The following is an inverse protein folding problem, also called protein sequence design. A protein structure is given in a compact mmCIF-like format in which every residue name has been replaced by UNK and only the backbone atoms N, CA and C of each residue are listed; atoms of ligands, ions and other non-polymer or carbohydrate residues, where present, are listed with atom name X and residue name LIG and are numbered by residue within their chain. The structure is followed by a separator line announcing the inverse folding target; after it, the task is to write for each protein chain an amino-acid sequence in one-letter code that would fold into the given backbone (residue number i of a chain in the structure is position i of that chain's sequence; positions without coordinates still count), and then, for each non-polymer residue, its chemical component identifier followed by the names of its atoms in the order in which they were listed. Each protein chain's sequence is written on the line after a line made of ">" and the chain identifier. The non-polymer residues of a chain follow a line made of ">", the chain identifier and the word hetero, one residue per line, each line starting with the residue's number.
data_IF_941913535800
#
_entry.id   IF_941913535800
#
_cell.length_a   1.000
_cell.length_b   1.000
_cell.length_c   1.000
_cell.angle_alpha   90.00
_cell.angle_beta   90.00
_cell.angle_gamma   90.00
#
_symmetry.space_group_name_H-M   'P 1'
#
loop_
_entity.id
_entity.type
_entity.pdbx_description
1 polymer ?
#
# COMPACT_ATOMS: atom_id res chain seq x y z
N UNK A 1 37.93 17.05 -2.96
CA UNK A 1 36.02 16.33 -3.07
C UNK A 1 35.62 16.50 -2.48
N UNK A 2 34.31 17.32 -2.18
CA UNK A 2 33.42 17.47 -1.64
C UNK A 2 32.77 16.51 -1.70
N UNK A 3 32.08 15.47 -0.56
CA UNK A 3 31.53 14.94 -0.52
C UNK A 3 30.27 15.16 -0.67
N UNK A 4 29.45 15.35 -1.28
CA UNK A 4 27.80 15.40 -1.25
C UNK A 4 26.99 14.86 -0.18
N UNK A 5 26.71 15.56 0.53
CA UNK A 5 25.73 15.08 1.79
C UNK A 5 24.48 15.01 0.97
N UNK A 6 23.88 13.61 1.12
CA UNK A 6 22.82 13.40 0.21
C UNK A 6 21.64 14.51 1.10
N UNK A 7 21.41 15.33 0.06
CA UNK A 7 20.29 16.07 0.51
C UNK A 7 19.25 15.61 1.54
N UNK A 8 18.97 16.21 2.52
CA UNK A 8 17.52 15.71 3.25
C UNK A 8 16.48 15.10 2.67
N UNK A 9 16.43 14.08 1.83
CA UNK A 9 15.92 13.73 1.12
C UNK A 9 13.92 14.16 1.18
N UNK A 10 13.56 14.84 1.00
CA UNK A 10 12.49 15.20 1.73
C UNK A 10 11.18 13.90 1.70
N UNK A 11 11.36 13.41 2.31
CA UNK A 11 10.50 12.04 2.39
C UNK A 11 9.08 12.40 2.79
N UNK A 12 8.46 12.57 1.63
CA UNK A 12 7.46 12.85 0.72
C UNK A 12 7.13 11.19 0.43
N UNK A 13 5.67 11.37 0.65
CA UNK A 13 4.67 10.60 0.05
C UNK A 13 4.56 10.48 -1.60
N UNK A 14 5.16 9.34 -2.42
CA UNK A 14 5.23 9.87 -4.00
C UNK A 14 4.01 9.97 -4.70
N UNK A 15 2.75 9.70 -3.80
CA UNK A 15 1.22 10.09 -4.90
C UNK A 15 0.99 11.22 -4.46
N UNK A 16 0.69 11.58 -3.01
CA UNK A 16 0.11 12.80 -2.51
C UNK A 16 1.20 14.14 -2.49
N UNK A 17 2.26 13.97 -2.17
CA UNK A 17 3.43 14.80 -1.89
C UNK A 17 3.49 15.33 -0.26
N UNK A 18 2.64 14.67 0.25
CA UNK A 18 2.27 15.00 2.07
C UNK A 18 3.88 14.96 2.93
N UNK A 19 4.17 15.40 3.52
CA UNK A 19 5.70 15.96 4.21
C UNK A 19 5.36 15.35 5.64
N UNK A 20 4.22 14.90 5.81
CA UNK A 20 3.67 13.80 7.04
C UNK A 20 4.57 12.42 7.13
N UNK A 21 5.93 12.34 7.79
CA UNK A 21 7.39 11.62 7.25
C UNK A 21 6.98 10.38 8.69
N UNK A 22 5.82 10.33 9.59
CA UNK A 22 5.99 9.22 10.70
C UNK A 22 5.65 8.04 10.23
N UNK A 23 5.19 7.84 9.01
CA UNK A 23 4.17 6.17 8.70
C UNK A 23 4.47 6.34 7.23
N UNK A 24 5.80 6.39 6.56
CA UNK A 24 5.99 6.20 5.14
C UNK A 24 6.22 4.53 4.72
N UNK A 25 5.89 4.48 4.26
CA UNK A 25 6.04 2.60 3.47
C UNK A 25 6.07 2.59 2.41
N UNK A 26 7.73 1.84 1.96
CA UNK A 26 8.30 1.66 0.80
C UNK A 26 7.43 0.77 0.22
N UNK A 27 6.83 0.61 -0.90
CA UNK A 27 6.28 0.04 -1.65
C UNK A 27 6.50 -0.15 -3.32
N UNK A 28 5.94 -1.31 -3.75
CA UNK A 28 6.44 -1.08 -5.46
C UNK A 28 4.87 -0.48 -6.07
N UNK A 29 4.54 0.38 -6.36
CA UNK A 29 3.45 1.17 -6.88
C UNK A 29 3.51 1.75 -8.49
N UNK A 30 2.74 1.15 -9.50
CA UNK A 30 2.79 0.98 -10.55
C UNK A 30 4.13 0.93 -11.28
N UNK A 31 5.01 0.08 -11.19
CA UNK A 31 6.14 -0.35 -11.45
C UNK A 31 7.32 0.19 -10.87
N UNK A 32 7.17 1.38 -10.21
CA UNK A 32 8.59 1.61 -9.19
C UNK A 32 8.49 1.80 -7.87
N UNK A 33 9.34 1.66 -7.67
CA UNK A 33 9.97 1.71 -6.08
C UNK A 33 9.47 3.45 -5.58
N UNK A 34 8.63 3.51 -4.06
CA UNK A 34 8.95 4.70 -3.71
C UNK A 34 7.83 4.39 -2.46
N UNK A 35 8.31 5.56 -1.78
CA UNK A 35 7.45 6.01 -0.30
C UNK A 35 6.29 6.14 -0.64
N UNK A 36 5.46 5.23 0.01
CA UNK A 36 3.81 6.14 0.52
C UNK A 36 3.14 6.10 1.39
N UNK A 37 2.66 7.17 2.24
CA UNK A 37 1.54 7.61 3.36
C UNK A 37 1.17 6.04 3.42
N UNK A 38 0.89 6.03 5.03
CA UNK A 38 -0.77 5.23 5.39
C UNK A 38 -1.53 5.31 4.27
N UNK A 39 -1.78 6.49 3.88
CA UNK A 39 -3.14 6.43 3.55
C UNK A 39 -3.51 6.48 1.78
N UNK A 40 -2.16 6.66 1.01
CA UNK A 40 -1.74 6.05 -0.32
C UNK A 40 -1.82 4.96 -0.53
N UNK A 41 -1.34 3.91 0.69
CA UNK A 41 -1.19 2.77 0.86
C UNK A 41 -2.18 1.75 0.63
N UNK A 42 -3.23 2.37 1.57
CA UNK A 42 -4.85 1.88 1.66
C UNK A 42 -5.28 2.52 0.33
N UNK A 43 -5.58 3.27 0.05
CA UNK A 43 -6.38 4.22 -0.94
C UNK A 43 -6.14 3.18 -2.86
N UNK A 44 -4.72 3.08 -2.65
CA UNK A 44 -4.17 2.46 -3.87
C UNK A 44 -4.09 1.16 -3.60
N UNK A 45 -4.61 0.11 -2.97
CA UNK A 45 -4.82 -1.20 -2.92
C UNK A 45 -6.05 -2.14 -2.11
N UNK A 46 -7.27 -1.28 -3.21
CA UNK A 46 -8.81 -1.43 -2.47
C UNK A 46 -8.89 -2.99 -2.27
N UNK A 47 -8.65 -3.72 -2.94
CA UNK A 47 -9.12 -5.14 -2.85
C UNK A 47 -8.01 -5.92 -1.96
N UNK A 48 -7.06 -5.32 -0.86
CA UNK A 48 -5.85 -6.22 -0.34
C UNK A 48 -6.84 -5.93 1.64
N UNK A 49 -7.81 -5.17 1.65
CA UNK A 49 -8.26 -5.11 2.78
C UNK A 49 -9.49 -4.38 2.75
N UNK A 50 -10.47 -4.54 4.13
CA UNK A 50 -11.59 -4.25 4.40
C UNK A 50 -11.94 -2.70 4.52
N UNK A 51 -12.66 -1.72 3.98
CA UNK A 51 -12.38 -0.59 4.10
C UNK A 51 -13.14 0.08 5.09
N UNK A 52 -13.76 -0.48 5.61
CA UNK A 52 -14.83 -0.49 6.96
C UNK A 52 -14.03 -0.70 8.16
N UNK A 53 -13.38 -2.14 8.17
CA UNK A 53 -12.63 -2.39 9.33
C UNK A 53 -11.47 -2.17 9.32
N UNK A 54 -10.75 -2.27 8.67
CA UNK A 54 -9.50 -2.23 8.29
C UNK A 54 -8.35 -3.40 8.05
N UNK A 55 -8.99 -4.78 7.89
CA UNK A 55 -8.71 -5.93 8.70
C UNK A 55 -7.99 -5.90 7.21
N UNK A 56 -6.39 -6.72 6.73
CA UNK A 56 -6.05 -7.40 5.80
C UNK A 56 -6.22 -8.38 5.47
N UNK A 57 -6.65 -8.81 3.71
CA UNK A 57 -6.94 -10.00 3.28
C UNK A 57 -5.69 -11.31 3.59
N UNK A 58 -5.18 -11.86 4.33
CA UNK A 58 -4.28 -12.62 4.43
C UNK A 58 -4.46 -14.17 2.99
N UNK A 59 -5.26 -14.46 2.56
CA UNK A 59 -6.04 -14.97 1.68
C UNK A 59 -7.20 -14.63 0.98
N UNK A 60 -7.51 -14.67 -0.39
CA UNK A 60 -8.69 -14.55 -0.98
C UNK A 60 -10.10 -14.74 0.02
N UNK A 61 -10.95 -13.70 0.52
CA UNK A 61 -12.28 -14.23 0.91
C UNK A 61 -12.98 -15.11 0.04
N UNK A 62 -13.59 -16.05 0.72
CA UNK A 62 -14.82 -16.40 -0.15
C UNK A 62 -15.45 -15.87 -0.44
N UNK A 63 -16.11 -15.94 -1.79
CA UNK A 63 -16.91 -14.83 -2.46
C UNK A 63 -18.27 -14.11 -2.10
N UNK A 64 -19.03 -15.36 -1.24
CA UNK A 64 -20.19 -15.57 -0.70
C UNK A 64 -19.72 -14.19 0.88
N UNK A 65 -18.70 -13.95 1.23
CA UNK A 65 -18.30 -13.17 2.31
C UNK A 65 -17.68 -11.76 1.98
N UNK A 66 -18.20 -11.18 0.88
CA UNK A 66 -17.26 -10.12 0.19
C UNK A 66 -18.36 -9.31 -1.08
N UNK A 67 -18.32 -7.96 -0.47
CA UNK A 67 -19.15 -7.30 -1.15
C UNK A 67 -18.11 -6.62 -1.65
N UNK A 68 -18.76 -5.54 -3.33
CA UNK A 68 -17.86 -4.80 -3.99
C UNK A 68 -18.21 -3.70 -3.65
N UNK A 69 -17.99 -2.72 -4.48
CA UNK A 69 -17.98 -1.24 -4.20
C UNK A 69 -18.82 -1.18 -5.83
N UNK A 70 -19.77 -0.44 -6.14
CA UNK A 70 -20.22 -0.25 -7.23
C UNK A 70 -19.48 0.62 -8.23
N UNK A 71 -18.70 1.51 -7.76
CA UNK A 71 -17.36 2.82 -8.12
C UNK A 71 -15.96 2.78 -8.26
N UNK A 72 -15.56 1.44 -7.43
CA UNK A 72 -14.46 1.35 -7.51
C UNK A 72 -14.12 -0.39 -7.46
N UNK A 73 -12.61 -0.82 -7.07
CA UNK A 73 -12.37 -2.22 -7.20
C UNK A 73 -12.38 -3.12 -5.76
N UNK A 74 -12.77 -2.20 -4.70
CA UNK A 74 -12.66 -2.33 -3.47
C UNK A 74 -13.45 -3.65 -2.64
N UNK A 75 -13.52 -4.37 -2.07
CA UNK A 75 -13.70 -5.01 -1.24
C UNK A 75 -14.22 -5.25 -0.27
N UNK A 76 -15.16 -4.99 0.40
CA UNK A 76 -15.58 -5.43 1.96
C UNK A 76 -15.85 -6.67 2.79
N UNK A 77 -16.28 -6.66 3.96
CA UNK A 77 -16.88 -8.55 4.59
C UNK A 77 -18.44 -7.72 4.45
N UNK A 78 -19.24 -8.78 3.98
CA UNK A 78 -20.56 -8.73 3.89
C UNK A 78 -21.06 -8.64 5.31
N UNK A 79 -20.59 -9.18 6.33
CA UNK A 79 -21.12 -8.75 7.76
C UNK A 79 -20.76 -7.12 8.18
N UNK A 80 -19.76 -6.86 7.23
CA UNK A 80 -19.16 -5.17 7.51
C UNK A 80 -20.29 -4.40 6.53
N UNK A 81 -21.02 -4.92 5.69
CA UNK A 81 -21.70 -4.08 5.14
C UNK A 81 -23.12 -4.20 5.56
N UNK A 82 -23.56 -5.47 5.66
CA UNK A 82 -24.80 -5.65 6.51
C UNK A 82 -25.36 -4.97 7.72
N UNK A 83 -24.46 -4.61 8.79
CA UNK A 83 -24.29 -3.81 9.87
C UNK A 83 -24.95 -2.17 9.42
N UNK A 84 -24.51 -2.13 7.91
CA UNK A 84 -24.36 -0.60 7.72
C UNK A 84 -24.83 0.00 6.79
N UNK A 85 -25.43 -0.98 5.36
CA UNK A 85 -26.71 -0.74 4.67
C UNK A 85 -26.53 -2.02 3.63
N UNK A 86 -27.71 -2.01 2.48
CA UNK A 86 -28.09 -2.71 1.68
C UNK A 86 -27.27 -3.24 0.79
N UNK A 87 -26.62 -4.76 0.42
CA UNK A 87 -25.86 -4.64 -0.45
C UNK A 87 -26.04 -4.48 -1.80
N UNK A 88 -27.81 -4.37 -2.21
CA UNK A 88 -27.21 -3.94 -3.79
C UNK A 88 -26.75 -2.55 -4.63
N UNK A 89 -26.07 -1.64 -3.81
CA UNK A 89 -25.68 -0.35 -4.24
C UNK A 89 -24.42 0.43 -3.20
N UNK A 90 -24.12 -0.75 -2.90
CA UNK A 90 -22.82 -0.83 -1.40
C UNK A 90 -21.85 0.36 -2.18
N UNK A 91 -21.79 1.48 -1.60
CA UNK A 91 -20.35 2.08 -1.79
C UNK A 91 -19.40 2.58 -1.06
N UNK A 92 -18.19 1.78 -0.82
CA UNK A 92 -17.17 1.80 0.22
C UNK A 92 -16.74 3.48 0.56
N UNK A 93 -16.75 3.56 2.18
CA UNK A 93 -16.11 5.29 2.36
C UNK A 93 -15.29 5.60 1.21
N UNK A 94 -14.36 5.11 0.89
CA UNK A 94 -13.85 6.08 0.22
C UNK A 94 -14.69 6.69 -1.34
N UNK A 95 -15.46 6.06 -1.85
CA UNK A 95 -15.98 6.37 -3.11
C UNK A 95 -17.48 7.39 -2.47
N UNK A 96 -18.32 7.21 -1.07
CA UNK A 96 -19.15 7.71 -0.65
C UNK A 96 -18.71 9.20 -0.51
N UNK A 97 -17.66 9.32 0.79
CA UNK A 97 -17.00 10.34 0.85
C UNK A 97 -15.88 11.09 0.03
N UNK A 98 -15.89 12.43 -0.44
CA UNK A 98 -15.31 12.80 -1.36
C UNK A 98 -13.84 13.16 -0.41
N UNK A 99 -14.14 13.57 0.71
CA UNK A 99 -12.85 13.88 1.95
C UNK A 99 -12.43 12.61 2.73
N UNK A 100 -12.34 11.72 2.03
CA UNK A 100 -12.34 10.41 3.48
C UNK A 100 -11.37 10.19 3.54
N UNK A 101 -10.46 9.89 4.88
CA UNK A 101 -9.18 9.39 4.84
C UNK A 101 -9.42 8.32 5.88
N UNK A 102 -8.20 6.97 5.51
CA UNK A 102 -8.23 6.04 5.97
C UNK A 102 -7.49 6.57 7.63
N UNK A 103 -6.18 7.41 7.55
CA UNK A 103 -5.52 7.52 8.80
C UNK A 103 -5.81 8.71 8.96
N UNK A 104 -6.12 9.43 10.37
CA UNK A 104 -5.70 10.47 10.57
C UNK A 104 -4.57 10.77 12.28
N UNK A 105 -4.10 11.81 12.27
CA UNK A 105 -3.10 11.69 13.74
C UNK A 105 -3.63 12.75 14.34
N UNK A 106 -4.48 12.74 15.66
CA UNK A 106 -5.39 13.30 16.48
C UNK A 106 -3.74 14.04 16.72
N UNK A 107 -3.78 15.61 17.00
CA UNK A 107 -2.64 16.46 17.63
C UNK A 107 -3.15 16.79 18.96
N UNK A 108 -2.46 16.56 19.68
CA UNK A 108 -2.96 16.88 21.20
C UNK A 108 -2.05 18.08 21.51
N UNK A 109 -2.38 18.98 21.76
CA UNK A 109 -1.92 20.67 21.74
C UNK A 109 -1.86 20.89 23.64
N UNK A 110 -1.15 20.00 24.18
CA UNK A 110 -0.93 20.26 25.66
C UNK A 110 -1.03 21.99 26.20
N UNK A 111 -1.34 22.27 26.27
CA UNK A 111 -0.84 23.98 26.52
C UNK A 111 -0.07 24.22 27.79
N UNK A 112 0.74 23.50 27.50
CA UNK A 112 1.94 23.85 28.34
C UNK A 112 3.31 23.28 27.67
N UNK A 113 4.44 24.23 27.32
CA UNK A 113 5.81 23.32 26.71
C UNK A 113 5.32 22.02 25.39
N UNK A 114 6.13 23.06 24.58
CA UNK A 114 6.08 22.05 23.05
C UNK A 114 6.78 20.63 22.65
N UNK A 115 5.86 19.99 23.50
CA UNK A 115 5.99 18.47 22.58
C UNK A 115 5.06 18.16 22.19
N UNK A 116 4.69 17.96 21.21
CA UNK A 116 3.83 17.40 20.17
C UNK A 116 3.63 15.98 20.12
N UNK A 117 2.94 15.80 21.29
CA UNK A 117 2.24 14.07 21.48
C UNK A 117 1.31 13.53 20.41
N UNK A 118 2.02 12.78 19.46
CA UNK A 118 0.79 11.84 18.69
C UNK A 118 0.27 10.57 19.60
N UNK A 119 -1.04 11.11 19.25
CA UNK A 119 -1.98 10.01 19.85
C UNK A 119 -2.24 9.12 18.66
N UNK A 120 -2.10 7.67 19.01
CA UNK A 120 -2.42 6.78 17.70
C UNK A 120 -4.01 5.85 18.49
N UNK A 121 -5.00 6.72 18.04
CA UNK A 121 -6.02 5.92 18.43
C UNK A 121 -6.02 4.24 17.68
N UNK A 122 -7.13 3.53 18.44
CA UNK A 122 -7.52 2.01 17.77
C UNK A 122 -7.56 2.56 16.26
N UNK A 123 -7.92 2.93 15.90
CA UNK A 123 -8.40 2.89 14.06
C UNK A 123 -7.01 3.11 13.54
N UNK A 124 -6.50 4.54 14.16
CA UNK A 124 -5.23 4.91 13.35
C UNK A 124 -4.20 3.70 13.30
N UNK A 125 -4.18 3.17 14.44
CA UNK A 125 -2.80 1.74 14.80
C UNK A 125 -3.42 0.75 13.46
N UNK A 126 -5.24 0.45 12.90
CA UNK A 126 -5.58 -0.65 12.49
C UNK A 126 -5.12 0.16 10.93
N UNK A 127 -5.42 1.08 10.86
CA UNK A 127 -4.80 1.54 9.36
C UNK A 127 -3.89 1.66 9.27
N UNK A 128 -2.58 1.97 9.92
CA UNK A 128 -0.93 1.56 10.16
C UNK A 128 -1.02 0.53 9.90
N UNK A 129 -1.48 -0.58 10.63
CA UNK A 129 -1.17 -2.12 10.42
C UNK A 129 -1.69 -2.69 9.21
N UNK A 130 -2.60 -2.60 8.55
CA UNK A 130 -3.16 -2.56 7.29
C UNK A 130 -2.49 -2.52 6.28
N UNK A 131 -1.78 -0.79 6.37
CA UNK A 131 -0.78 -0.45 5.43
C UNK A 131 0.38 -1.23 5.22
N UNK A 132 1.15 -1.51 6.20
CA UNK A 132 2.37 -2.12 6.89
C UNK A 132 2.56 -3.83 6.13
N UNK A 133 1.09 -4.30 6.53
CA UNK A 133 0.88 -5.81 5.67
C UNK A 133 1.01 -5.66 4.10
N UNK A 134 0.06 -4.47 3.73
CA UNK A 134 0.04 -4.59 2.39
C UNK A 134 1.25 -4.08 1.44
N UNK A 135 2.04 -3.16 2.22
CA UNK A 135 3.56 -3.21 2.13
C UNK A 135 4.39 -4.19 1.98
N UNK A 136 4.29 -5.28 3.08
CA UNK A 136 4.81 -6.10 2.70
C UNK A 136 4.20 -7.31 1.67
N UNK A 137 3.21 -7.25 1.65
CA UNK A 137 2.45 -8.23 0.43
C UNK A 137 3.16 -8.16 -0.87
N UNK A 138 3.00 -6.92 -1.59
CA UNK A 138 3.24 -5.99 -2.60
C UNK A 138 4.83 -6.50 -2.65
N UNK A 139 5.62 -5.55 -1.79
CA UNK A 139 6.81 -6.15 -1.77
C UNK A 139 7.23 -7.44 -2.13
N UNK A 140 6.59 -8.47 -1.15
CA UNK A 140 7.28 -10.04 -1.54
C UNK A 140 6.90 -10.20 -3.32
N UNK A 141 5.24 -9.85 -3.35
CA UNK A 141 5.08 -10.22 -5.15
C UNK A 141 6.04 -9.38 -5.81
N UNK A 142 6.87 -8.65 -5.61
CA UNK A 142 7.48 -7.48 -6.29
C UNK A 142 9.07 -8.43 -6.51
N UNK A 143 9.45 -8.50 -5.20
CA UNK A 143 10.80 -9.90 -5.00
C UNK A 143 10.30 -11.00 -5.68
N UNK A 144 9.47 -11.78 -5.50
CA UNK A 144 9.14 -13.07 -6.62
C UNK A 144 9.37 -12.80 -8.37
N UNK A 145 8.76 -11.33 -8.38
CA UNK A 145 8.70 -10.92 -9.96
C UNK A 145 10.15 -10.87 -10.69
N UNK A 146 10.88 -10.24 -9.09
CA UNK A 146 12.46 -9.91 -9.78
C UNK A 146 13.14 -10.72 -9.88
N UNK A 147 13.24 -11.85 -8.92
CA UNK A 147 14.00 -13.16 -9.02
C UNK A 147 13.35 -13.82 -10.18
N UNK A 148 12.30 -14.28 -11.04
CA UNK A 148 11.81 -14.83 -11.96
C UNK A 148 12.54 -13.98 -13.40
N UNK A 149 12.57 -12.78 -13.21
CA UNK A 149 13.20 -11.92 -14.37
C UNK A 149 14.21 -11.80 -14.44
N UNK A 150 15.16 -11.99 -13.09
CA UNK A 150 16.51 -12.04 -13.12
C UNK A 150 16.80 -13.62 -13.39
N UNK A 151 16.18 -14.55 -13.09
CA UNK A 151 16.43 -16.11 -13.72
C UNK A 151 16.18 -16.24 -15.46
N UNK A 152 15.04 -15.71 -15.75
CA UNK A 152 14.85 -15.70 -17.46
C UNK A 152 15.88 -14.94 -18.20
N UNK A 153 16.28 -13.52 -17.64
CA UNK A 153 17.67 -13.12 -18.41
C UNK A 153 18.79 -13.91 -18.31
N UNK A 154 19.26 -14.30 -17.15
CA UNK A 154 20.35 -15.30 -17.06
C UNK A 154 20.37 -16.72 -18.26
N UNK A 155 18.66 -17.34 -18.21
CA UNK A 155 19.04 -18.15 -19.38
C UNK A 155 19.05 -18.15 -21.05
N UNK A 156 18.38 -16.50 -20.77
CA UNK A 156 18.66 -15.89 -22.27
C UNK A 156 20.19 -15.68 -22.37
N UNK A 157 20.84 -15.61 -21.91
CA UNK A 157 21.94 -15.25 -21.99
C UNK A 157 22.79 -16.09 -21.92
N UNK A 158 22.74 -17.24 -21.38
CA UNK A 158 23.25 -18.64 -21.80
C UNK A 158 22.99 -18.82 -22.79
N UNK A 159 21.68 -19.07 -23.11
CA UNK A 159 21.31 -19.95 -24.83
C UNK A 159 21.76 -18.43 -25.48
N UNK A 160 21.99 -17.21 -25.58
CA UNK A 160 22.60 -16.26 -26.49
C UNK A 160 23.83 -16.43 -26.82
N UNK A 161 24.73 -17.01 -25.77
CA UNK A 161 26.59 -17.03 -25.59
C UNK A 161 26.53 -18.72 -26.05
N UNK A 162 25.63 -19.47 -25.99
CA UNK A 162 25.69 -21.30 -26.95
C UNK A 162 25.79 -20.75 -28.37
N UNK A 163 24.96 -20.24 -28.71
CA UNK A 163 24.53 -19.96 -30.19
C UNK A 163 25.51 -19.65 -31.28
N UNK A 164 26.41 -18.21 -30.08
CA UNK A 164 27.21 -17.22 -30.31
C UNK A 164 28.66 -18.28 -30.58
N UNK A 165 28.57 -19.17 -29.86
CA UNK A 165 29.98 -20.19 -29.70
C UNK A 165 29.57 -21.30 -30.83
N UNK A 166 28.38 -21.66 -30.99
CA UNK A 166 28.49 -23.15 -32.15
C UNK A 166 28.30 -22.21 -33.50
N UNK A 167 28.32 -21.12 -33.54
CA UNK A 167 28.48 -20.22 -34.81
C UNK A 167 29.78 -20.18 -35.48
N UNK A 168 30.41 -20.07 -34.26
CA UNK A 168 32.19 -19.65 -34.49
C UNK A 168 32.93 -21.03 -34.74
N UNK A 169 32.63 -22.15 -34.44
CA UNK A 169 32.58 -23.72 -34.87
C UNK A 169 32.39 -23.77 -35.89
#
# INVERSE_FOLDING_TARGET
>A
MKRDLPELDKQLCGVCGSTERWFLHYVRHRGIYRKLCTNCVLKNNPGLLCPICLDFYEHPLPVRNQVMCVRCPSISHSACVAANSSFRNFQCPPCSQPTFSFFNLSRQNDCQEAKTTIVIDKDAAKALFAAARIAEAVMTEAAVVARGTAESQVNDAIKAKKKAREALE
#
